data_IF_504938716282
#
_entry.id   IF_504938716282
#
_cell.length_a   1.000
_cell.length_b   1.000
_cell.length_c   1.000
_cell.angle_alpha   90.00
_cell.angle_beta   90.00
_cell.angle_gamma   90.00
#
_symmetry.space_group_name_H-M   'P 1'
#
loop_
_entity.id
_entity.type
_entity.pdbx_description
1 polymer ?
#
# COMPACT_ATOMS: atom_id res chain seq x y z
N UNK A 1 78.14 47.36 -5.90
CA UNK A 1 76.75 47.79 -5.33
C UNK A 1 75.77 46.80 -5.28
N UNK A 2 75.06 46.81 -4.18
CA UNK A 2 74.03 45.70 -4.42
C UNK A 2 72.64 45.80 -4.44
N UNK A 3 72.00 44.96 -5.62
CA UNK A 3 70.82 44.90 -5.62
C UNK A 3 70.33 43.75 -5.08
N UNK A 4 69.05 43.85 -3.88
CA UNK A 4 68.71 43.19 -3.31
C UNK A 4 67.25 42.48 -4.24
N UNK A 5 67.00 40.85 -5.05
CA UNK A 5 66.28 40.66 -5.11
C UNK A 5 65.06 40.23 -4.12
N UNK A 6 63.82 40.16 -4.07
CA UNK A 6 63.13 40.04 -3.70
C UNK A 6 61.70 39.10 -4.13
N UNK A 7 61.81 38.31 -3.53
CA UNK A 7 61.52 36.71 -3.98
C UNK A 7 59.84 37.23 -3.66
N UNK A 8 58.80 36.87 -4.64
CA UNK A 8 57.74 36.86 -4.29
C UNK A 8 57.18 35.38 -4.45
N UNK A 9 56.77 34.80 -2.93
CA UNK A 9 56.08 33.78 -3.11
C UNK A 9 54.78 33.89 -3.16
N UNK A 10 54.22 33.36 -4.16
CA UNK A 10 52.75 33.07 -4.44
C UNK A 10 52.18 31.85 -3.53
N UNK A 11 51.35 32.06 -2.95
CA UNK A 11 50.27 31.50 -2.04
C UNK A 11 49.42 31.01 -3.17
N UNK A 12 49.52 29.71 -3.58
CA UNK A 12 48.22 29.09 -4.41
C UNK A 12 47.80 28.20 -3.05
N UNK A 13 46.86 29.62 -2.96
CA UNK A 13 45.40 28.46 -2.07
C UNK A 13 44.66 27.65 -2.69
N UNK A 14 44.83 26.34 -3.02
CA UNK A 14 44.30 25.68 -3.51
C UNK A 14 42.55 25.14 -2.64
N UNK A 15 41.76 25.81 -2.98
CA UNK A 15 40.14 25.61 -2.35
C UNK A 15 39.80 24.29 -2.59
N UNK A 16 39.87 23.26 -2.07
CA UNK A 16 39.56 21.93 -2.45
C UNK A 16 37.80 21.89 -2.00
N UNK A 17 37.11 21.89 -3.44
CA UNK A 17 35.60 21.84 -3.25
C UNK A 17 35.55 20.58 -2.86
N UNK A 18 34.93 20.28 -1.58
CA UNK A 18 34.34 18.98 -0.96
C UNK A 18 33.06 18.88 -1.52
N UNK A 19 32.92 18.33 -2.79
CA UNK A 19 31.34 18.39 -3.30
C UNK A 19 31.11 16.68 -2.31
N UNK A 20 30.60 17.55 -1.47
CA UNK A 20 29.71 16.12 -0.14
C UNK A 20 28.64 15.18 -1.91
N UNK A 21 28.99 13.98 -2.38
CA UNK A 21 28.11 13.29 -2.57
C UNK A 21 26.98 12.92 -1.74
N UNK A 22 25.87 14.11 -1.05
CA UNK A 22 24.71 13.28 -0.35
C UNK A 22 24.08 12.32 -1.53
N UNK A 23 24.55 11.14 -0.58
CA UNK A 23 23.62 10.07 -1.35
C UNK A 23 22.13 10.02 -0.72
N UNK A 24 21.45 10.44 -1.35
CA UNK A 24 19.60 10.66 -1.24
C UNK A 24 19.70 9.00 -0.70
N UNK A 25 19.46 8.39 0.47
CA UNK A 25 18.97 6.64 1.33
C UNK A 25 17.55 7.41 0.33
N UNK A 26 17.66 6.75 -0.64
CA UNK A 26 16.23 6.27 -0.97
C UNK A 26 15.61 5.17 0.61
N UNK A 27 14.42 5.72 1.14
CA UNK A 27 14.24 5.37 2.24
C UNK A 27 13.34 4.05 1.58
N UNK A 28 13.11 2.93 2.07
CA UNK A 28 13.09 1.82 1.51
C UNK A 28 11.68 1.60 2.29
N UNK A 29 10.41 1.81 1.03
CA UNK A 29 8.92 2.21 1.40
C UNK A 29 8.52 0.53 2.08
N UNK A 30 7.93 0.55 3.63
CA UNK A 30 7.25 -0.57 4.39
C UNK A 30 6.99 -0.90 3.82
N UNK A 31 7.13 -2.49 3.43
CA UNK A 31 6.05 -3.56 3.22
C UNK A 31 4.89 -4.03 4.62
N UNK A 32 3.54 -3.48 4.08
CA UNK A 32 2.51 -3.80 4.93
C UNK A 32 2.29 -5.61 4.77
N UNK A 33 2.15 -6.24 5.81
CA UNK A 33 1.11 -7.77 5.51
C UNK A 33 0.27 -7.69 5.85
N UNK A 34 -0.79 -8.40 5.44
CA UNK A 34 -2.42 -8.47 5.02
C UNK A 34 -2.63 -8.58 6.31
N UNK A 35 -1.61 -10.26 7.37
CA UNK A 35 -2.04 -10.00 8.89
C UNK A 35 -1.76 -8.95 9.55
N UNK A 36 -1.07 -7.87 9.60
CA UNK A 36 -0.72 -7.00 9.98
C UNK A 36 -2.29 -5.78 10.05
N UNK A 37 -2.98 -6.15 9.35
CA UNK A 37 -4.84 -5.52 9.35
C UNK A 37 -5.75 -6.06 10.21
N UNK A 38 -5.17 -7.42 10.57
CA UNK A 38 -6.14 -8.32 11.69
C UNK A 38 -5.81 -8.21 12.94
N UNK A 39 -6.88 -7.57 14.10
CA UNK A 39 -6.33 -8.23 15.07
C UNK A 39 -5.83 -9.18 15.88
N UNK A 40 -4.66 -9.67 16.67
CA UNK A 40 -4.40 -10.79 16.90
C UNK A 40 -4.95 -11.67 17.89
N UNK A 41 -6.26 -11.30 18.20
CA UNK A 41 -7.01 -11.89 19.34
C UNK A 41 -8.41 -12.65 17.94
N UNK A 42 -8.62 -11.60 16.82
CA UNK A 42 -9.28 -12.07 15.84
C UNK A 42 -8.39 -13.47 14.77
N UNK A 43 -7.07 -13.25 14.60
CA UNK A 43 -6.17 -14.35 14.14
C UNK A 43 -6.02 -15.86 14.70
N UNK A 44 -6.05 -15.80 16.50
CA UNK A 44 -6.29 -16.79 17.04
C UNK A 44 -7.54 -17.46 16.95
N UNK A 45 -8.94 -16.72 16.43
CA UNK A 45 -10.13 -16.86 16.56
C UNK A 45 -10.15 -17.85 15.29
N UNK A 46 -9.46 -17.25 14.20
CA UNK A 46 -9.32 -17.94 12.76
C UNK A 46 -8.53 -19.02 12.97
N UNK A 47 -7.86 -19.62 13.44
CA UNK A 47 -7.12 -20.94 13.41
C UNK A 47 -7.65 -21.46 14.36
N UNK A 48 -8.48 -21.07 15.22
CA UNK A 48 -9.37 -22.53 15.87
C UNK A 48 -10.44 -23.08 15.48
N UNK A 49 -10.71 -22.02 13.97
CA UNK A 49 -12.59 -22.72 13.67
C UNK A 49 -12.44 -23.75 12.91
N UNK A 50 -12.61 -25.04 13.06
CA UNK A 50 -12.59 -26.26 12.55
C UNK A 50 -13.25 -25.77 10.64
N UNK A 51 -12.28 -26.39 10.32
CA UNK A 51 -12.52 -26.46 8.92
C UNK A 51 -13.82 -26.63 8.39
N UNK A 52 -14.63 -25.79 7.73
CA UNK A 52 -15.96 -26.13 7.39
C UNK A 52 -15.76 -27.35 6.05
N UNK A 53 -16.83 -28.32 6.69
CA UNK A 53 -17.23 -29.43 5.31
C UNK A 53 -17.98 -28.49 4.39
N UNK A 54 -17.49 -28.15 3.46
CA UNK A 54 -17.42 -27.52 1.88
C UNK A 54 -19.25 -28.23 1.24
N UNK A 55 -19.87 -29.58 1.78
CA UNK A 55 -20.75 -29.69 1.17
C UNK A 55 -22.50 -29.57 2.22
N UNK A 56 -21.95 -28.37 2.53
CA UNK A 56 -23.46 -27.61 3.12
C UNK A 56 -23.67 -26.64 2.11
N UNK A 57 -24.92 -25.94 2.61
CA UNK A 57 -25.40 -24.04 1.79
C UNK A 57 -23.79 -23.42 2.16
N UNK A 58 -23.69 -22.80 1.16
CA UNK A 58 -22.85 -21.53 1.83
C UNK A 58 -23.61 -20.65 3.27
N UNK A 59 -23.30 -20.98 4.10
CA UNK A 59 -23.53 -19.67 4.88
C UNK A 59 -23.03 -18.45 4.87
N UNK A 60 -23.62 -17.27 4.40
CA UNK A 60 -23.08 -16.28 4.20
C UNK A 60 -21.89 -15.56 5.60
N UNK A 61 -20.59 -15.17 5.33
CA UNK A 61 -19.89 -15.10 6.76
C UNK A 61 -20.33 -14.07 7.52
N UNK A 62 -19.98 -14.41 8.33
CA UNK A 62 -20.17 -13.42 10.06
C UNK A 62 -19.08 -12.66 9.93
N UNK A 63 -19.34 -11.21 9.67
CA UNK A 63 -17.98 -10.31 9.94
C UNK A 63 -18.26 -9.44 11.18
N UNK A 64 -19.25 -9.45 11.97
CA UNK A 64 -19.60 -8.57 12.84
C UNK A 64 -18.37 -8.12 14.33
N UNK A 65 -17.50 -9.26 14.39
CA UNK A 65 -16.39 -9.49 15.14
C UNK A 65 -15.03 -9.20 14.23
N UNK A 66 -15.06 -8.45 13.27
CA UNK A 66 -13.88 -7.49 12.15
C UNK A 66 -13.50 -6.14 12.53
N UNK A 67 -12.69 -6.01 13.04
CA UNK A 67 -12.34 -4.98 13.68
C UNK A 67 -10.79 -4.22 12.82
N UNK A 68 -11.04 -2.98 12.73
CA UNK A 68 -9.23 -2.98 12.03
C UNK A 68 -8.54 -2.29 13.47
N UNK A 69 -7.02 -2.94 12.88
CA UNK A 69 -5.52 -2.41 13.95
C UNK A 69 -5.66 -1.14 14.16
N UNK A 70 -6.23 -0.38 14.89
CA UNK A 70 -5.93 1.19 15.53
C UNK A 70 -4.68 1.35 14.93
N UNK A 71 -3.47 1.19 15.59
CA UNK A 71 -2.16 1.28 15.31
C UNK A 71 -2.08 1.91 13.55
N UNK A 72 -2.53 1.16 12.80
CA UNK A 72 -2.30 0.99 11.38
C UNK A 72 -3.02 2.47 10.54
N UNK A 73 -3.33 3.32 11.76
CA UNK A 73 -4.23 4.63 11.31
C UNK A 73 -2.76 5.19 11.14
N UNK A 74 -2.55 6.22 9.79
CA UNK A 74 -1.50 7.06 9.18
C UNK A 74 -0.28 6.31 9.14
N UNK A 75 -0.39 5.02 8.68
CA UNK A 75 1.26 4.03 8.27
C UNK A 75 0.93 4.41 6.71
N UNK A 76 2.28 4.67 6.71
CA UNK A 76 2.82 4.88 5.22
C UNK A 76 3.37 3.34 4.80
N UNK A 77 3.42 2.60 3.88
CA UNK A 77 3.69 1.40 3.32
C UNK A 77 3.17 1.46 2.19
N UNK A 78 3.62 0.10 1.31
CA UNK A 78 3.33 -1.09 0.39
C UNK A 78 2.13 -1.62 0.33
N UNK A 79 1.40 -2.41 -0.01
CA UNK A 79 0.98 -4.05 0.22
C UNK A 79 0.36 -4.36 -1.20
N UNK A 80 0.76 -5.92 -0.97
CA UNK A 80 0.47 -6.56 -2.52
C UNK A 80 -0.86 -6.68 -2.39
N UNK A 81 -1.74 -6.53 -3.39
CA UNK A 81 -3.51 -7.14 -3.33
C UNK A 81 -3.71 -6.78 -5.22
N UNK A 82 -4.97 -7.41 -5.28
CA UNK A 82 -5.69 -7.35 -7.01
C UNK A 82 -6.86 -6.09 -6.72
N UNK A 83 -6.50 -5.35 -7.78
CA UNK A 83 -7.79 -4.05 -7.47
C UNK A 83 -9.17 -4.86 -8.17
N UNK A 84 -10.25 -4.69 -7.65
CA UNK A 84 -11.74 -4.75 -7.49
C UNK A 84 -12.50 -3.38 -7.81
N UNK A 85 -12.56 -2.95 -8.91
CA UNK A 85 -12.92 -1.60 -9.61
C UNK A 85 -14.42 -1.89 -9.29
N UNK A 86 -14.37 -0.34 -8.58
CA UNK A 86 -15.89 -0.07 -7.86
C UNK A 86 -16.76 1.03 -9.01
N UNK A 87 -15.90 2.18 -9.54
CA UNK A 87 -16.25 3.06 -10.40
C UNK A 87 -15.28 3.08 -11.91
N UNK A 88 -15.80 3.35 -13.00
CA UNK A 88 -15.24 2.77 -13.97
C UNK A 88 -15.38 4.28 -14.84
N UNK A 89 -14.49 5.11 -15.33
CA UNK A 89 -14.78 6.61 -16.11
C UNK A 89 -15.12 6.17 -17.36
N UNK A 90 -15.77 7.20 -18.03
CA UNK A 90 -16.31 6.79 -19.18
C UNK A 90 -14.96 7.11 -20.35
N UNK A 91 -13.60 6.95 -19.66
CA UNK A 91 -12.55 7.08 -20.48
C UNK A 91 -11.64 5.68 -20.10
N UNK A 92 -12.64 4.84 -19.83
CA UNK A 92 -12.13 3.49 -19.10
C UNK A 92 -10.77 3.47 -18.44
N UNK A 93 -11.38 4.40 -16.85
CA UNK A 93 -10.32 4.31 -16.01
C UNK A 93 -10.92 4.10 -14.79
N UNK A 94 -10.03 3.85 -13.90
CA UNK A 94 -10.68 3.44 -12.59
C UNK A 94 -10.63 4.74 -11.52
N UNK A 95 -11.79 5.33 -11.29
CA UNK A 95 -11.82 6.35 -10.38
C UNK A 95 -12.00 5.78 -8.70
N UNK A 96 -12.68 4.28 -8.39
CA UNK A 96 -12.81 3.95 -7.12
C UNK A 96 -12.24 2.25 -7.42
N UNK A 97 -11.48 1.86 -6.54
CA UNK A 97 -11.49 0.61 -6.25
C UNK A 97 -11.44 0.17 -4.83
N UNK A 98 -11.62 -1.58 -4.38
CA UNK A 98 -10.92 -1.89 -3.53
C UNK A 98 -9.60 -2.74 -3.75
N UNK A 99 -8.70 -2.60 -2.76
CA UNK A 99 -7.56 -3.96 -2.57
C UNK A 99 -8.51 -4.96 -1.84
N UNK A 100 -7.54 -5.94 -2.38
CA UNK A 100 -8.19 -7.63 -1.62
C UNK A 100 -6.77 -7.97 -1.89
N UNK A 101 -6.56 -9.25 -0.61
CA UNK A 101 -5.57 -10.27 -0.96
C UNK A 101 -5.40 -10.88 -1.67
N UNK A 102 -6.62 -11.51 -2.36
CA UNK A 102 -6.64 -12.50 -3.30
C UNK A 102 -7.60 -12.34 -4.51
N UNK A 103 -7.41 -13.06 -5.62
CA UNK A 103 -7.95 -13.13 -6.89
C UNK A 103 -9.58 -13.01 -7.03
N UNK A 104 -10.63 -12.79 -7.29
CA UNK A 104 -11.58 -13.44 -7.44
C UNK A 104 -12.89 -12.20 -6.14
N UNK A 105 -12.02 -12.18 -5.07
CA UNK A 105 -12.51 -11.66 -4.16
C UNK A 105 -13.85 -10.85 -4.09
N UNK A 106 -14.87 -10.72 -3.43
CA UNK A 106 -16.01 -9.82 -3.84
C UNK A 106 -16.91 -10.21 -5.17
N UNK A 107 -16.12 -11.15 -6.28
CA UNK A 107 -16.71 -10.74 -7.91
C UNK A 107 -17.21 -12.48 -7.76
N UNK A 108 -16.28 -13.65 -7.61
CA UNK A 108 -17.04 -14.86 -7.34
C UNK A 108 -17.11 -15.85 -5.78
N UNK A 109 -16.30 -15.03 -5.36
CA UNK A 109 -16.92 -15.74 -3.81
C UNK A 109 -17.11 -14.85 -2.59
N UNK A 110 -17.43 -14.95 -1.69
CA UNK A 110 -18.02 -14.18 -0.62
C UNK A 110 -16.90 -12.97 -0.30
N UNK A 111 -17.11 -11.53 -0.03
CA UNK A 111 -15.90 -10.50 -0.13
C UNK A 111 -15.32 -11.38 1.19
N UNK A 112 -14.35 -10.31 1.72
CA UNK A 112 -13.32 -10.94 2.68
C UNK A 112 -13.87 -9.92 3.94
N UNK A 113 -13.43 -10.25 5.22
CA UNK A 113 -13.74 -9.48 6.48
C UNK A 113 -13.64 -8.36 5.63
N UNK A 114 -14.54 -7.06 6.28
CA UNK A 114 -13.93 -5.83 6.42
C UNK A 114 -12.70 -5.16 6.75
N UNK A 115 -11.92 -5.76 7.40
CA UNK A 115 -10.53 -5.61 8.06
C UNK A 115 -9.22 -6.08 7.12
N UNK A 116 -9.93 -6.45 5.64
CA UNK A 116 -9.13 -7.30 5.10
C UNK A 116 -9.29 -7.17 3.69
N UNK A 117 -9.85 -5.59 3.36
CA UNK A 117 -10.43 -5.06 2.08
C UNK A 117 -10.07 -3.58 2.41
N UNK A 118 -9.38 -2.41 1.57
CA UNK A 118 -8.71 -1.43 1.49
C UNK A 118 -10.00 -0.63 0.51
N UNK A 119 -9.97 0.62 0.76
CA UNK A 119 -10.65 1.15 -0.49
C UNK A 119 -9.91 1.93 -0.55
N UNK A 120 -10.04 2.26 -2.00
CA UNK A 120 -9.02 3.54 -2.76
C UNK A 120 -9.86 4.57 -3.41
N UNK A 121 -9.50 5.78 -3.27
CA UNK A 121 -9.61 7.00 -4.25
C UNK A 121 -9.09 7.58 -4.66
N UNK A 122 -8.47 7.17 -5.97
CA UNK A 122 -7.04 8.22 -6.03
C UNK A 122 -7.54 9.52 -6.75
N UNK A 123 -6.82 10.84 -6.27
CA UNK A 123 -6.86 12.14 -7.00
C UNK A 123 -7.49 12.01 -8.44
N UNK A 124 -6.18 11.44 -8.86
CA UNK A 124 -6.96 10.94 -10.65
C UNK A 124 -7.38 9.81 -10.42
N UNK A 125 -8.24 9.50 -11.35
CA UNK A 125 -8.25 7.98 -11.97
C UNK A 125 -7.33 7.40 -12.46
N UNK A 126 -6.63 6.02 -11.81
CA UNK A 126 -6.18 5.73 -13.06
C UNK A 126 -6.45 4.38 -14.22
N UNK A 127 -4.97 3.93 -14.69
CA UNK A 127 -5.47 3.31 -16.22
C UNK A 127 -5.63 2.03 -15.77
N UNK A 128 -6.95 1.43 -16.93
CA UNK A 128 -7.36 0.44 -16.54
C UNK A 128 -6.34 -0.70 -16.34
N UNK A 129 -6.44 -1.35 -15.28
CA UNK A 129 -5.04 -2.38 -14.93
C UNK A 129 -5.39 -4.19 -15.47
N UNK A 130 -4.98 -5.04 -15.38
CA UNK A 130 -5.13 -6.25 -15.83
C UNK A 130 -5.66 -6.77 -14.20
N UNK A 131 -6.62 -6.71 -13.92
CA UNK A 131 -7.63 -7.23 -13.05
C UNK A 131 -7.69 -8.53 -12.41
N UNK A 132 -6.77 -9.26 -12.75
CA UNK A 132 -6.40 -10.73 -12.58
C UNK A 132 -4.93 -10.65 -12.44
N UNK A 133 -4.00 -9.34 -12.33
CA UNK A 133 -2.57 -9.67 -12.19
C UNK A 133 -2.64 -8.82 -10.25
N UNK A 134 -1.58 -9.59 -9.89
CA UNK A 134 -1.36 -8.34 -8.03
C UNK A 134 -0.57 -7.17 -8.66
N UNK A 135 -0.63 -6.34 -7.77
CA UNK A 135 -0.09 -5.12 -7.78
C UNK A 135 0.22 -4.67 -6.76
N UNK A 136 1.61 -4.13 -6.13
CA UNK A 136 1.59 -3.07 -5.32
C UNK A 136 1.17 -1.93 -5.18
N UNK A 137 0.28 -1.82 -4.17
CA UNK A 137 -0.13 -0.57 -3.90
C UNK A 137 0.30 0.41 -2.61
N UNK A 138 1.05 1.06 -3.14
CA UNK A 138 1.52 2.29 -1.85
C UNK A 138 0.77 3.50 -1.63
N UNK A 139 0.97 3.62 -0.67
CA UNK A 139 0.14 5.08 0.10
C UNK A 139 -0.03 5.01 1.65
N UNK A 140 -0.89 6.12 2.87
CA UNK A 140 -1.05 6.10 3.73
C UNK A 140 -2.32 5.40 3.83
N UNK A 141 -2.51 4.56 4.65
CA UNK A 141 -3.44 3.42 5.53
C UNK A 141 -4.52 5.06 6.38
N UNK A 142 -5.64 4.57 6.52
CA UNK A 142 -6.33 5.24 7.35
C UNK A 142 -7.29 4.16 7.94
N UNK A 143 -8.01 4.53 9.10
CA UNK A 143 -9.05 3.56 9.43
C UNK A 143 -10.26 4.81 8.99
N UNK A 144 -11.06 3.83 8.13
CA UNK A 144 -12.25 4.13 7.01
C UNK A 144 -13.04 3.55 6.78
N UNK A 145 -14.23 3.27 7.30
CA UNK A 145 -15.42 2.69 6.94
C UNK A 145 -16.05 2.88 5.76
N UNK A 146 -16.17 2.03 5.05
CA UNK A 146 -16.68 2.37 3.36
C UNK A 146 -17.53 1.24 3.01
N UNK A 147 -18.66 1.31 3.08
CA UNK A 147 -19.60 0.23 2.17
C UNK A 147 -19.88 0.24 1.03
N UNK A 148 -20.30 -0.17 -0.22
CA UNK A 148 -21.14 -0.15 -1.69
C UNK A 148 -22.04 -1.62 -1.67
N UNK A 149 -22.00 -2.16 -3.02
CA UNK A 149 -22.78 -2.72 -3.33
C UNK A 149 -21.47 -4.42 -3.33
N UNK A 150 -20.45 -3.81 -3.43
CA UNK A 150 -19.44 -5.24 -3.75
C UNK A 150 -19.36 -5.68 -2.13
N UNK A 151 -19.12 -4.94 -1.28
CA UNK A 151 -18.90 -4.90 0.27
C UNK A 151 -18.20 -4.01 1.18
N UNK A 152 -17.85 -4.40 2.73
CA UNK A 152 -17.19 -2.98 3.18
C UNK A 152 -15.79 -3.22 3.42
N UNK A 153 -14.85 -1.89 3.85
CA UNK A 153 -13.82 -1.77 4.03
C UNK A 153 -13.89 -0.79 5.38
N UNK A 154 -12.81 -1.71 6.07
CA UNK A 154 -12.31 -0.74 7.52
C UNK A 154 -11.32 0.10 7.39
N UNK A 155 -10.64 -0.28 6.29
CA UNK A 155 -9.85 0.97 5.91
C UNK A 155 -10.04 1.74 4.36
N UNK A 156 -9.52 2.50 4.16
CA UNK A 156 -8.86 3.22 3.14
C UNK A 156 -7.43 3.95 2.97
N UNK A 157 -7.30 3.96 1.76
CA UNK A 157 -5.71 4.06 1.46
C UNK A 157 -5.70 5.64 0.61
N UNK A 158 -4.89 6.72 0.88
CA UNK A 158 -4.35 7.66 0.38
C UNK A 158 -3.14 7.45 -0.83
N UNK A 159 -3.46 7.16 -2.06
CA UNK A 159 -2.76 6.32 -3.27
C UNK A 159 -1.35 7.13 -3.18
N UNK A 160 -0.43 6.75 -3.17
CA UNK A 160 0.80 7.43 -4.06
C UNK A 160 1.07 6.87 -5.56
N UNK A 161 1.20 5.40 -5.24
CA UNK A 161 1.47 4.69 -6.33
C UNK A 161 0.76 3.31 -6.67
N UNK A 162 0.48 3.21 -7.88
CA UNK A 162 -0.17 1.60 -8.26
C UNK A 162 1.28 1.03 -9.35
N UNK A 163 1.89 -0.06 -8.82
CA UNK A 163 2.98 -0.86 -10.01
C UNK A 163 3.06 -2.23 -9.52
N UNK A 164 3.19 -2.75 -10.74
CA UNK A 164 2.90 -4.23 -11.15
C UNK A 164 3.95 -4.87 -9.38
N UNK A 165 3.37 -5.96 -9.30
CA UNK A 165 4.05 -7.33 -8.55
C UNK A 165 4.58 -8.32 -9.15
N UNK A 166 6.17 -7.90 -9.07
CA UNK A 166 6.77 -9.10 -9.23
C UNK A 166 6.99 -9.91 -8.26
N UNK A 167 6.30 -10.90 -8.08
CA UNK A 167 6.55 -12.27 -7.40
C UNK A 167 6.78 -13.18 -7.81
#
# INVERSE_FOLDING_TARGET
>A
MKFAGTSLWRLVFGALVWVGLQSVAMAEVRGIDWLELIPPEELKEMESQPIVDHNGTPIAPDYSNSHPVLTMNGVEGRIPGYIVPITVTEENTISEFFVVPYFGACIHVPPPPPNQIIYVKPEKPIEMTEIWAAYWIEGKLKLENQANSLGQSSYSMELTSVTPWEG
#
